data_IF_715910041838
#
_entry.id   IF_715910041838
#
_cell.length_a   1.000
_cell.length_b   1.000
_cell.length_c   1.000
_cell.angle_alpha   90.00
_cell.angle_beta   90.00
_cell.angle_gamma   90.00
#
_symmetry.space_group_name_H-M   'P 1'
#
loop_
_entity.id
_entity.type
_entity.pdbx_description
1 polymer ?
#
# COMPACT_ATOMS: atom_id res chain seq x y z
N UNK A 1 -6.74 4.23 13.04
CA UNK A 1 -7.81 3.48 12.89
C UNK A 1 -7.70 2.25 11.69
N UNK A 2 -7.95 1.58 11.96
CA UNK A 2 -8.29 -0.09 11.59
C UNK A 2 -9.43 -0.62 11.04
N UNK A 3 -9.40 -0.91 9.97
CA UNK A 3 -11.31 -1.42 9.38
C UNK A 3 -10.92 -2.56 8.96
N UNK A 4 -11.52 -3.22 9.56
CA UNK A 4 -11.03 -5.01 9.58
C UNK A 4 -12.43 -5.95 9.70
N UNK A 5 -12.93 -6.45 8.73
CA UNK A 5 -14.56 -7.00 9.01
C UNK A 5 -14.54 -8.45 9.93
N UNK A 6 -13.35 -8.58 10.28
CA UNK A 6 -13.00 -10.52 10.66
C UNK A 6 -12.90 -9.75 12.21
N UNK A 7 -13.20 -11.14 13.12
CA UNK A 7 -12.99 -10.83 14.54
C UNK A 7 -11.39 -11.15 14.63
N UNK A 8 -10.65 -10.44 15.24
CA UNK A 8 -9.27 -10.39 15.45
C UNK A 8 -8.88 -9.69 16.81
N UNK A 9 -8.56 -11.35 17.92
CA UNK A 9 -8.77 -10.86 19.27
C UNK A 9 -7.13 -10.23 19.40
N UNK A 10 -6.27 -10.06 18.89
CA UNK A 10 -5.03 -9.59 19.05
C UNK A 10 -4.97 -8.57 18.55
N UNK A 11 -6.31 -8.40 17.97
CA UNK A 11 -6.55 -6.35 17.43
C UNK A 11 -6.44 -5.63 19.05
N UNK A 12 -7.70 -6.37 19.54
CA UNK A 12 -8.01 -5.79 20.95
C UNK A 12 -7.04 -5.26 21.84
N UNK A 13 -5.44 -5.83 21.66
CA UNK A 13 -4.52 -5.67 22.54
C UNK A 13 -3.92 -4.70 22.06
N UNK A 14 -3.86 -4.43 21.00
CA UNK A 14 -2.91 -3.09 20.19
C UNK A 14 -3.28 -1.67 21.22
N UNK A 15 -4.61 -1.44 21.54
CA UNK A 15 -5.39 -0.01 21.77
C UNK A 15 -5.80 0.48 20.58
N UNK A 16 -5.64 -0.24 19.44
CA UNK A 16 -6.16 0.62 17.82
C UNK A 16 -7.72 0.97 17.88
N UNK A 17 -8.48 1.93 17.47
CA UNK A 17 -9.27 1.86 17.47
C UNK A 17 -9.86 0.88 16.04
N UNK A 18 -10.97 0.20 16.02
CA UNK A 18 -10.90 -0.85 14.39
C UNK A 18 -12.75 -0.49 14.54
N UNK A 19 -12.48 -0.55 13.46
CA UNK A 19 -13.94 -0.80 12.74
C UNK A 19 -13.94 -1.74 11.92
N UNK A 20 -14.95 -2.83 12.29
CA UNK A 20 -15.69 -3.98 12.06
C UNK A 20 -16.27 -3.63 10.58
N UNK A 21 -15.86 -3.29 9.45
CA UNK A 21 -16.25 -3.14 8.12
C UNK A 21 -15.20 -3.35 7.36
N UNK A 22 -15.26 -3.53 6.14
CA UNK A 22 -14.57 -3.33 4.98
C UNK A 22 -14.10 -2.80 4.60
N UNK A 23 -12.46 -2.22 4.10
CA UNK A 23 -12.14 -1.02 3.61
C UNK A 23 -13.17 -0.57 2.50
N UNK A 24 -13.36 -1.35 1.47
CA UNK A 24 -14.01 -0.70 0.40
C UNK A 24 -15.65 -0.09 1.23
N UNK A 25 -16.29 -0.23 2.03
CA UNK A 25 -17.32 0.18 2.79
C UNK A 25 -17.22 1.50 3.34
N UNK A 26 -16.00 2.07 3.88
CA UNK A 26 -15.46 3.24 4.81
C UNK A 26 -16.74 3.98 4.41
N UNK A 27 -17.20 4.73 5.09
CA UNK A 27 -16.92 6.18 4.38
C UNK A 27 -16.09 7.33 4.40
N UNK A 28 -16.24 7.77 3.15
CA UNK A 28 -15.06 8.96 2.84
C UNK A 28 -14.81 10.02 3.58
N UNK A 29 -15.89 10.42 4.31
CA UNK A 29 -15.81 11.41 5.53
C UNK A 29 -14.81 11.18 6.29
N UNK A 30 -14.40 9.66 6.85
CA UNK A 30 -13.04 9.36 7.60
C UNK A 30 -11.68 10.13 7.29
N UNK A 31 -11.98 10.32 5.93
CA UNK A 31 -10.36 11.08 5.82
C UNK A 31 -10.56 11.95 5.86
N UNK A 32 -11.57 13.17 6.46
CA UNK A 32 -11.57 14.34 6.91
C UNK A 32 -10.59 14.41 8.52
N UNK A 33 -10.86 13.58 8.96
CA UNK A 33 -10.03 13.26 10.30
C UNK A 33 -8.59 13.12 10.33
N UNK A 34 -8.18 12.55 8.91
CA UNK A 34 -6.22 12.56 8.94
C UNK A 34 -5.98 14.19 9.08
N UNK A 35 -4.86 14.36 10.17
CA UNK A 35 -4.01 15.27 10.10
C UNK A 35 -2.49 15.39 9.12
N UNK A 36 -2.19 16.51 8.78
CA UNK A 36 -0.80 16.39 8.26
C UNK A 36 0.11 15.57 8.77
N UNK A 37 0.82 14.80 8.52
CA UNK A 37 2.17 13.48 8.46
C UNK A 37 1.41 12.35 9.01
N UNK A 38 -0.12 12.42 8.92
CA UNK A 38 -0.77 11.08 9.56
C UNK A 38 -0.43 10.02 8.12
N UNK A 39 -0.62 8.57 8.35
CA UNK A 39 -0.25 7.25 7.84
C UNK A 39 -1.46 6.74 7.45
N UNK A 40 -1.78 6.25 6.40
CA UNK A 40 -2.65 5.38 5.43
C UNK A 40 -1.91 4.44 4.80
N UNK A 41 -2.51 3.13 5.24
CA UNK A 41 -2.12 2.17 5.33
C UNK A 41 -2.70 1.10 3.97
N UNK A 42 -2.33 0.53 2.82
CA UNK A 42 -3.18 0.27 2.24
C UNK A 42 -2.91 -1.50 1.99
N UNK A 43 -3.29 -2.32 2.24
CA UNK A 43 -3.22 -3.62 2.78
C UNK A 43 -4.53 -4.29 1.39
N UNK A 44 -3.97 -4.60 0.15
CA UNK A 44 -5.48 -5.34 -0.82
C UNK A 44 -4.83 -6.73 -1.29
N UNK A 45 -6.01 -7.19 -1.76
CA UNK A 45 -5.91 -8.56 -2.27
C UNK A 45 -5.02 -8.69 -3.77
N UNK A 46 -4.55 -7.75 -4.16
CA UNK A 46 -3.72 -7.40 -5.18
C UNK A 46 -4.25 -7.39 -6.36
N UNK A 47 -5.50 -8.13 -7.05
CA UNK A 47 -6.18 -8.21 -8.17
C UNK A 47 -7.90 -6.86 -8.34
N UNK A 48 -7.11 -6.04 -9.47
CA UNK A 48 -7.65 -5.12 -9.61
C UNK A 48 -9.12 -5.93 -10.87
N UNK A 49 -10.62 -5.76 -10.34
CA UNK A 49 -11.85 -5.65 -10.77
C UNK A 49 -12.41 -4.96 -10.49
N UNK A 50 -13.26 -4.66 -11.52
CA UNK A 50 -14.35 -3.38 -11.89
C UNK A 50 -15.27 -3.81 -10.43
N UNK A 51 -15.23 -3.00 -9.76
CA UNK A 51 -16.34 -1.81 -8.40
C UNK A 51 -15.24 -3.14 -7.21
N UNK A 52 -14.12 -3.61 -7.46
CA UNK A 52 -13.67 -4.17 -6.33
C UNK A 52 -12.73 -2.97 -5.48
N UNK A 53 -12.32 -3.67 -4.48
CA UNK A 53 -11.73 -3.27 -3.52
C UNK A 53 -10.59 -2.21 -3.67
N UNK A 54 -9.55 -2.97 -4.66
CA UNK A 54 -8.41 -2.27 -4.98
C UNK A 54 -8.65 -0.64 -5.81
N UNK A 55 -9.95 -1.16 -6.82
CA UNK A 55 -10.60 0.10 -7.64
C UNK A 55 -10.75 1.14 -6.85
N UNK A 56 -11.62 0.72 -5.51
CA UNK A 56 -12.52 1.65 -4.50
C UNK A 56 -11.58 2.40 -3.70
N UNK A 57 -10.12 1.82 -3.37
CA UNK A 57 -8.91 2.16 -2.29
C UNK A 57 -8.48 2.95 -3.69
N UNK A 58 -7.82 3.05 -4.79
CA UNK A 58 -7.19 4.36 -5.48
C UNK A 58 -8.16 5.19 -5.89
N UNK A 59 -9.26 4.92 -6.18
CA UNK A 59 -10.34 5.94 -6.71
C UNK A 59 -10.89 7.04 -5.42
N UNK A 60 -11.31 6.30 -4.58
CA UNK A 60 -12.24 6.73 -3.97
C UNK A 60 -11.23 7.51 -2.63
N UNK A 61 -10.02 6.47 -2.16
CA UNK A 61 -9.26 6.51 -0.97
C UNK A 61 -8.04 7.70 -1.39
N UNK A 62 -7.15 6.62 -2.35
CA UNK A 62 -5.99 7.47 -2.56
C UNK A 62 -6.00 8.86 -3.27
N UNK A 63 -6.62 8.82 -4.16
CA UNK A 63 -7.23 9.82 -5.06
C UNK A 63 -7.67 11.34 -4.26
N UNK A 64 -7.79 11.17 -3.17
CA UNK A 64 -8.69 12.04 -2.63
C UNK A 64 -8.21 12.33 -1.33
N UNK A 65 -7.10 11.56 -0.66
CA UNK A 65 -6.52 11.81 0.32
C UNK A 65 -5.62 13.40 0.31
N UNK A 66 -6.31 13.91 1.92
CA UNK A 66 -5.70 15.17 1.75
C UNK A 66 -3.70 15.76 1.87
N UNK A 67 -3.78 16.85 1.45
CA UNK A 67 -1.95 16.89 1.04
C UNK A 67 -1.27 16.69 2.24
N UNK A 68 -0.23 16.25 2.58
CA UNK A 68 0.45 15.82 3.98
C UNK A 68 0.43 14.49 4.28
N UNK A 69 -0.46 13.62 3.71
CA UNK A 69 -0.53 12.39 4.50
C UNK A 69 0.47 11.22 3.33
N UNK A 70 0.97 10.29 4.41
CA UNK A 70 1.82 9.26 3.60
C UNK A 70 1.26 8.37 3.66
N UNK A 71 0.98 7.77 2.15
CA UNK A 71 0.27 6.75 1.74
C UNK A 71 1.15 5.21 1.50
N UNK A 72 0.86 4.11 2.18
CA UNK A 72 1.92 3.47 2.09
C UNK A 72 1.22 2.04 1.21
N UNK A 73 1.38 1.91 0.59
CA UNK A 73 1.03 0.48 -0.24
C UNK A 73 1.97 -0.52 -0.42
N UNK A 74 1.26 -2.08 -0.58
CA UNK A 74 1.67 -3.20 0.24
C UNK A 74 1.76 -3.88 -1.50
N UNK A 75 2.95 -4.52 -0.73
CA UNK A 75 3.20 -5.54 -2.20
C UNK A 75 3.68 -5.31 -3.92
N UNK A 76 4.01 -4.17 -3.89
CA UNK A 76 3.94 -3.87 -5.19
C UNK A 76 6.03 -4.02 -5.21
N UNK A 77 6.24 -4.74 -6.08
CA UNK A 77 7.84 -5.28 -6.76
C UNK A 77 7.55 -4.50 -7.95
N UNK A 78 8.05 -2.97 -7.57
CA UNK A 78 8.23 -1.57 -8.95
C UNK A 78 9.80 -2.25 -9.39
N UNK A 79 9.53 -2.27 -11.28
CA UNK A 79 10.74 -3.14 -11.84
C UNK A 79 10.94 -4.18 -12.33
N UNK A 80 9.71 -5.11 -11.56
CA UNK A 80 9.87 -6.95 -11.85
C UNK A 80 8.34 -7.31 -11.88
N UNK A 81 8.31 -8.32 -12.81
CA UNK A 81 7.36 -9.48 -12.72
C UNK A 81 6.41 -9.82 -11.97
N UNK A 82 5.80 -10.18 -11.15
CA UNK A 82 4.84 -11.06 -10.19
C UNK A 82 5.72 -12.11 -10.17
N UNK A 83 5.73 -12.39 -8.62
CA UNK A 83 7.14 -13.59 -8.13
C UNK A 83 6.54 -14.98 -8.85
N UNK A 84 6.95 -15.57 -9.67
CA UNK A 84 6.55 -17.05 -10.08
C UNK A 84 5.81 -17.89 -9.11
N UNK A 85 6.39 -17.73 -8.08
CA UNK A 85 5.70 -18.57 -7.13
C UNK A 85 3.82 -17.91 -6.57
N UNK A 86 3.50 -16.77 -7.03
CA UNK A 86 2.41 -16.19 -7.42
C UNK A 86 1.49 -16.44 -7.97
N UNK A 87 2.00 -16.72 -8.84
CA UNK A 87 1.45 -17.16 -10.43
C UNK A 87 1.01 -18.88 -10.55
N UNK A 88 2.13 -19.68 -9.84
CA UNK A 88 2.41 -21.29 -9.85
C UNK A 88 1.21 -21.69 -8.86
N UNK A 89 1.50 -21.06 -7.80
CA UNK A 89 0.84 -21.68 -6.61
C UNK A 89 -0.92 -21.10 -5.81
N UNK A 90 -1.19 -19.72 -6.48
CA UNK A 90 -1.66 -19.40 -6.14
C UNK A 90 -3.07 -18.42 -7.05
N UNK A 91 -2.53 -18.79 -8.39
CA UNK A 91 -3.40 -17.91 -9.54
C UNK A 91 -3.61 -16.62 -9.17
N UNK A 92 -2.46 -15.86 -8.54
CA UNK A 92 -2.65 -14.57 -7.79
C UNK A 92 -2.14 -13.64 -9.67
N UNK A 93 -3.31 -12.94 -9.85
CA UNK A 93 -2.81 -11.71 -10.83
C UNK A 93 -2.77 -10.29 -10.07
N UNK A 94 -1.53 -10.09 -10.00
CA UNK A 94 -1.12 -9.28 -8.97
C UNK A 94 -1.11 -7.64 -9.62
N UNK A 95 -2.43 -7.41 -10.66
CA UNK A 95 -2.45 -6.30 -11.29
C UNK A 95 -2.42 -5.06 -10.76
N UNK A 96 -2.24 -4.81 -9.20
CA UNK A 96 -2.59 -3.54 -8.67
C UNK A 96 -0.94 -2.94 -9.12
N UNK A 97 -0.42 -3.80 -8.77
CA UNK A 97 1.43 -2.61 -9.14
C UNK A 97 1.04 -2.12 -10.33
N UNK A 98 0.48 -2.37 -11.46
CA UNK A 98 0.44 -1.98 -13.00
C UNK A 98 -0.49 -0.21 -12.66
N UNK A 99 -1.37 -0.71 -11.42
CA UNK A 99 -2.54 0.44 -11.11
C UNK A 99 -1.44 1.49 -10.30
N UNK A 100 -0.80 1.31 -9.59
CA UNK A 100 0.19 2.00 -8.83
C UNK A 100 1.14 2.44 -9.72
N UNK A 101 2.08 1.81 -10.45
CA UNK A 101 2.70 2.42 -11.62
C UNK A 101 2.21 3.85 -12.36
N UNK A 102 0.36 3.11 -12.47
CA UNK A 102 0.09 4.27 -13.70
C UNK A 102 -0.55 5.51 -12.80
N UNK A 103 -0.71 5.11 -11.34
CA UNK A 103 -1.06 6.43 -10.57
C UNK A 103 -0.22 7.44 -10.49
N UNK A 104 1.38 6.58 -10.28
CA UNK A 104 2.24 7.53 -9.88
C UNK A 104 3.23 8.38 -11.65
N UNK A 105 2.78 7.80 -12.15
CA UNK A 105 3.64 8.05 -13.87
C UNK A 105 2.58 9.54 -14.06
N UNK A 106 3.89 10.59 -13.91
CA UNK A 106 3.92 12.23 -14.03
C UNK A 106 2.73 12.60 -13.05
N UNK A 107 2.33 12.33 -12.15
CA UNK A 107 1.34 12.49 -10.70
C UNK A 107 2.25 13.45 -10.21
N UNK A 108 2.11 14.98 -10.48
CA UNK A 108 3.23 15.52 -10.14
C UNK A 108 2.08 15.95 -8.00
N UNK A 109 1.55 15.19 -8.04
CA UNK A 109 0.31 15.54 -6.82
C UNK A 109 0.74 13.93 -6.23
N UNK A 110 1.99 13.35 -6.33
CA UNK A 110 2.29 12.60 -5.03
C UNK A 110 3.82 12.37 -5.25
N UNK A 111 4.46 12.38 -4.05
CA UNK A 111 5.91 12.40 -4.18
C UNK A 111 6.59 11.23 -3.58
N UNK A 112 7.12 10.12 -4.28
CA UNK A 112 7.73 9.15 -4.24
C UNK A 112 8.66 9.44 -3.44
N UNK A 113 8.18 8.81 -2.24
CA UNK A 113 9.35 8.90 -0.95
C UNK A 113 10.86 7.64 -1.12
N UNK A 114 10.06 6.28 -1.57
CA UNK A 114 10.84 5.06 -1.35
C UNK A 114 9.97 3.83 -1.97
N UNK A 115 10.86 3.38 -3.07
CA UNK A 115 10.69 2.19 -3.38
C UNK A 115 11.26 0.96 -2.90
N UNK A 116 10.76 0.35 -2.28
CA UNK A 116 11.75 -0.58 -1.30
C UNK A 116 12.17 -1.92 -2.40
N UNK A 117 10.97 -2.49 -3.17
CA UNK A 117 11.92 -3.31 -4.27
C UNK A 117 13.02 -2.46 -5.41
N UNK A 118 12.33 -1.80 -5.38
CA UNK A 118 13.49 -1.12 -6.08
C UNK A 118 15.06 -0.51 -5.50
N UNK A 119 14.99 -0.28 -4.55
CA UNK A 119 16.09 0.10 -3.73
C UNK A 119 16.85 -1.31 -3.26
N UNK A 120 16.02 -2.44 -3.18
CA UNK A 120 16.54 -3.84 -2.77
C UNK A 120 17.66 -3.97 -4.16
N UNK A 121 17.05 -3.82 -5.70
CA UNK A 121 17.51 -4.11 -6.75
C UNK A 121 18.76 -3.49 -6.77
N UNK A 122 18.86 -2.34 -6.27
CA UNK A 122 19.90 -1.22 -7.53
C UNK A 122 20.85 -0.36 -6.22
N UNK A 123 20.12 -0.89 -4.95
CA UNK A 123 20.98 0.38 -3.23
C UNK A 123 20.81 -1.17 -2.53
N UNK A 124 21.04 -2.20 -2.59
CA UNK A 124 20.97 -3.23 -1.60
C UNK A 124 21.61 -2.34 -0.24
N UNK A 125 22.90 -2.21 -0.61
CA UNK A 125 23.95 -2.04 0.57
C UNK A 125 23.34 -0.16 1.46
N UNK A 126 23.25 0.38 0.66
CA UNK A 126 21.87 1.38 1.16
C UNK A 126 20.94 1.24 2.04
N UNK A 127 19.86 -0.01 1.57
CA UNK A 127 18.97 0.07 2.33
C UNK A 127 18.98 -1.00 3.52
N UNK A 128 20.32 -1.87 3.72
CA UNK A 128 20.27 -2.73 4.92
C UNK A 128 21.18 -1.99 5.87
N UNK A 129 21.63 -0.76 5.56
CA UNK A 129 21.94 -0.02 6.76
C UNK A 129 20.89 0.27 7.46
N UNK A 130 19.59 0.37 6.93
CA UNK A 130 18.41 1.00 7.52
C UNK A 130 17.52 0.19 7.88
N UNK A 131 17.40 -0.99 6.93
CA UNK A 131 16.60 -2.23 6.85
C UNK A 131 17.62 -3.05 7.37
N UNK A 132 17.60 -3.40 8.47
CA UNK A 132 18.40 -4.05 9.23
C UNK A 132 18.24 -5.84 9.23
N UNK A 133 16.41 -5.81 9.19
CA UNK A 133 15.89 -7.22 8.85
C UNK A 133 15.58 -7.68 7.20
N UNK A 134 16.38 -6.66 6.47
CA UNK A 134 15.86 -7.31 4.80
C UNK A 134 17.24 -8.15 4.51
N UNK A 135 16.57 -9.10 3.80
CA UNK A 135 17.54 -10.41 3.23
C UNK A 135 17.87 -10.16 1.79
N UNK A 136 18.73 -10.40 1.42
CA UNK A 136 19.05 -10.76 -0.05
C UNK A 136 18.39 -11.97 -0.95
N UNK A 137 17.59 -12.72 0.05
CA UNK A 137 16.92 -14.03 -0.32
C UNK A 137 15.19 -13.50 -0.57
N UNK A 138 14.89 -12.01 0.11
CA UNK A 138 13.38 -11.59 0.29
C UNK A 138 13.07 -10.34 -0.77
N UNK A 139 12.01 -10.22 -1.49
CA UNK A 139 11.86 -9.29 -2.17
C UNK A 139 10.74 -8.01 -1.16
N UNK A 140 11.42 -6.95 -1.15
CA UNK A 140 10.66 -6.56 -0.24
C UNK A 140 9.66 -5.57 -1.23
N UNK A 141 8.12 -5.08 -0.62
CA UNK A 141 7.14 -4.48 -1.86
C UNK A 141 6.16 -3.56 -1.29
N UNK A 142 7.33 -2.83 -0.21
CA UNK A 142 6.51 -1.54 0.55
C UNK A 142 7.09 -0.33 -0.74
N UNK A 143 6.01 0.06 -1.02
CA UNK A 143 5.79 1.26 -1.59
C UNK A 143 5.28 2.51 -0.48
N UNK A 144 6.36 3.86 -0.62
CA UNK A 144 5.89 4.76 0.13
C UNK A 144 5.92 6.30 -0.47
N UNK A 145 5.17 6.72 -0.38
CA UNK A 145 4.62 7.86 -1.06
C UNK A 145 3.92 9.41 -0.26
N UNK A 146 3.85 11.01 -0.38
CA UNK A 146 3.33 11.47 0.14
C UNK A 146 2.62 12.24 -0.62
N UNK A 147 1.53 12.59 0.08
CA UNK A 147 0.71 13.78 -0.95
C UNK A 147 0.98 15.07 -0.95
N UNK A 148 1.37 16.07 -2.21
CA UNK A 148 1.90 16.86 -2.08
C UNK A 148 1.30 18.24 -2.61
N UNK A 149 -0.25 17.52 -3.79
CA UNK A 149 -1.24 18.64 -4.40
C UNK A 149 -2.33 18.32 -4.13
#
# INVERSE_FOLDING_TARGET
>A
MCSEPYDMPWLETTGASVLPSRGEDLDPSLLLEFQEDDVLFIESPQMVRRGGKVMIEYLQIVRVVAVGIYVLISNILTSRRDLPEWLAIGMRFCNEQSLTESLLLRNVACEILSSLNLMHHQHYGRLKRVALFTTCNREPGSSYMRRVA
#
